data_IF_683641735121
#
_entry.id   IF_683641735121
#
_cell.length_a   1.000
_cell.length_b   1.000
_cell.length_c   1.000
_cell.angle_alpha   90.00
_cell.angle_beta   90.00
_cell.angle_gamma   90.00
#
_symmetry.space_group_name_H-M   'P 1'
#
loop_
_entity.id
_entity.type
_entity.pdbx_description
1 polymer ?
#
# COMPACT_ATOMS: atom_id res chain seq x y z
N UNK A 1 12.79 4.69 -19.94
CA UNK A 1 11.82 3.94 -19.43
C UNK A 1 11.33 4.20 -17.64
N UNK A 2 10.14 4.68 -17.95
CA UNK A 2 9.54 5.26 -16.57
C UNK A 2 8.77 4.39 -15.85
N UNK A 3 9.16 4.51 -14.61
CA UNK A 3 8.72 3.79 -13.40
C UNK A 3 7.73 5.32 -13.29
N UNK A 4 6.50 4.87 -13.59
CA UNK A 4 5.60 6.12 -13.28
C UNK A 4 5.60 5.69 -11.14
N UNK A 5 6.99 5.83 -10.76
CA UNK A 5 6.99 6.68 -9.21
C UNK A 5 5.98 7.97 -9.82
N UNK A 6 4.56 8.08 -9.13
CA UNK A 6 3.97 9.01 -9.00
C UNK A 6 5.02 9.41 -7.37
N UNK A 7 6.02 10.19 -8.26
CA UNK A 7 6.96 11.33 -7.83
C UNK A 7 5.92 12.18 -7.27
N UNK A 8 4.94 12.81 -6.69
CA UNK A 8 3.91 13.59 -6.13
C UNK A 8 5.21 15.09 -6.48
N UNK A 9 5.83 15.55 -7.40
CA UNK A 9 6.56 16.55 -7.73
C UNK A 9 5.46 17.61 -7.07
N UNK A 10 5.72 18.34 -5.92
CA UNK A 10 5.51 18.95 -5.59
C UNK A 10 6.34 20.33 -5.97
N UNK A 11 5.86 20.98 -7.00
CA UNK A 11 5.90 22.38 -7.64
C UNK A 11 4.65 22.89 -7.61
N UNK A 12 4.56 24.34 -7.50
CA UNK A 12 3.43 25.22 -7.13
C UNK A 12 2.52 24.63 -7.94
N UNK A 13 1.53 23.41 -7.91
CA UNK A 13 0.38 22.80 -8.77
C UNK A 13 -0.55 22.71 -7.30
N UNK A 14 -1.88 22.30 -7.80
CA UNK A 14 -3.06 22.39 -6.97
C UNK A 14 -2.76 21.19 -6.61
N UNK A 15 -3.14 20.48 -5.41
CA UNK A 15 -2.26 18.82 -5.22
C UNK A 15 -3.72 18.20 -4.57
N UNK A 16 -3.74 17.39 -5.28
CA UNK A 16 -5.09 16.46 -5.29
C UNK A 16 -4.52 15.51 -3.72
N UNK A 17 -5.65 15.61 -2.76
CA UNK A 17 -5.46 15.20 -1.37
C UNK A 17 -5.17 13.39 -2.15
N UNK A 18 -4.44 12.82 -1.11
CA UNK A 18 -4.66 11.24 -1.30
C UNK A 18 -5.29 10.67 -0.86
N UNK A 19 -6.25 9.10 -0.97
CA UNK A 19 -7.18 8.71 0.26
C UNK A 19 -6.48 8.37 1.27
N UNK A 20 -7.45 8.09 1.63
CA UNK A 20 -6.93 8.06 4.11
C UNK A 20 -6.42 7.36 4.26
N UNK A 21 -6.29 5.80 3.23
CA UNK A 21 -5.48 4.88 3.39
C UNK A 21 -3.43 5.07 3.11
N UNK A 22 -3.74 6.16 1.81
CA UNK A 22 -2.51 6.52 1.62
C UNK A 22 -1.74 7.55 2.31
N UNK A 23 -2.64 8.18 3.40
CA UNK A 23 -2.05 9.49 4.43
C UNK A 23 -0.37 8.57 5.19
N UNK A 24 0.44 9.26 5.08
CA UNK A 24 1.79 8.59 5.63
C UNK A 24 2.53 7.36 4.85
N UNK A 25 1.87 7.32 3.58
CA UNK A 25 2.31 6.50 2.37
C UNK A 25 4.08 6.11 2.47
N UNK A 26 4.64 7.56 2.31
CA UNK A 26 6.07 7.58 2.41
C UNK A 26 7.00 6.85 3.50
N UNK A 27 6.61 7.08 4.70
CA UNK A 27 6.72 6.35 6.09
C UNK A 27 6.74 5.18 6.35
N UNK A 28 5.43 4.70 5.75
CA UNK A 28 5.15 3.13 5.69
C UNK A 28 5.86 2.68 4.76
N UNK A 29 6.01 3.02 3.42
CA UNK A 29 6.60 2.40 2.35
C UNK A 29 8.38 1.97 2.56
N UNK A 30 9.17 3.04 3.16
CA UNK A 30 10.23 3.15 3.57
C UNK A 30 10.47 1.97 4.92
N UNK A 31 9.50 1.89 5.81
CA UNK A 31 9.48 0.99 6.68
C UNK A 31 8.83 -0.47 6.70
N UNK A 32 8.12 -0.63 5.64
CA UNK A 32 8.17 -1.68 5.16
C UNK A 32 7.93 -2.60 4.06
N UNK A 33 8.30 -2.15 3.13
CA UNK A 33 8.99 -2.44 1.55
C UNK A 33 10.36 -3.09 1.61
N UNK A 34 9.93 -3.99 0.68
CA UNK A 34 11.64 -4.78 0.57
C UNK A 34 12.52 -5.96 1.92
N UNK A 35 11.50 -5.73 2.76
CA UNK A 35 11.66 -6.60 3.81
C UNK A 35 10.53 -8.12 3.92
N UNK A 36 10.92 -8.71 2.67
CA UNK A 36 10.23 -10.21 2.45
C UNK A 36 10.95 -11.15 3.25
N UNK A 37 11.13 -11.07 4.77
CA UNK A 37 11.56 -11.59 5.35
C UNK A 37 11.31 -13.26 5.62
N UNK A 38 12.07 -14.17 5.60
CA UNK A 38 11.76 -15.40 5.53
C UNK A 38 10.86 -16.12 4.25
N UNK A 39 10.49 -15.06 3.03
CA UNK A 39 9.99 -15.61 2.15
C UNK A 39 10.47 -15.50 0.85
N UNK A 40 11.04 -16.79 -0.27
CA UNK A 40 11.87 -16.68 -1.26
C UNK A 40 10.30 -16.20 -2.58
N UNK A 41 10.90 -15.53 -2.99
CA UNK A 41 10.17 -14.80 -3.98
C UNK A 41 10.29 -14.96 -5.38
N UNK A 42 9.64 -15.29 -6.58
CA UNK A 42 9.89 -14.66 -7.54
C UNK A 42 8.91 -14.06 -8.50
N UNK A 43 9.07 -13.07 -9.27
CA UNK A 43 7.88 -12.33 -9.93
C UNK A 43 8.36 -11.63 -11.06
N UNK A 44 7.33 -11.94 -12.30
CA UNK A 44 7.59 -11.12 -13.31
C UNK A 44 6.24 -10.26 -13.69
N UNK A 45 6.88 -9.09 -14.11
CA UNK A 45 5.71 -8.28 -14.61
C UNK A 45 5.46 -7.91 -16.33
N UNK A 46 4.37 -7.80 -17.01
CA UNK A 46 4.92 -7.64 -18.72
C UNK A 46 3.96 -6.69 -18.69
N UNK A 47 4.06 -5.46 -19.49
CA UNK A 47 3.54 -4.62 -20.02
C UNK A 47 3.32 -4.48 -21.50
N UNK A 48 2.52 -4.23 -22.00
CA UNK A 48 1.93 -3.83 -23.49
C UNK A 48 0.89 -2.93 -23.39
N UNK A 49 0.48 -2.09 -24.67
CA UNK A 49 -0.56 -0.70 -24.85
C UNK A 49 -1.10 -0.83 -23.40
N UNK A 50 -2.10 -1.59 -23.50
CA UNK A 50 -3.20 -1.90 -22.55
C UNK A 50 -3.75 -2.77 -21.97
N UNK A 51 -2.67 -3.93 -22.05
CA UNK A 51 -2.64 -5.54 -21.12
C UNK A 51 -1.17 -5.12 -20.13
N UNK A 52 -1.60 -4.85 -18.75
CA UNK A 52 -0.43 -5.20 -18.03
C UNK A 52 -0.58 -6.85 -16.92
N UNK A 53 0.30 -7.23 -16.88
CA UNK A 53 -0.23 -8.65 -16.13
C UNK A 53 1.33 -8.57 -15.04
N UNK A 54 1.01 -9.75 -13.71
CA UNK A 54 1.91 -9.85 -12.98
C UNK A 54 1.98 -11.25 -12.34
N UNK A 55 2.92 -11.78 -12.57
CA UNK A 55 2.75 -13.35 -11.82
C UNK A 55 3.92 -13.16 -10.41
N UNK A 56 3.25 -13.87 -9.66
CA UNK A 56 4.04 -13.75 -8.69
C UNK A 56 4.11 -15.31 -7.75
N UNK A 57 5.29 -15.78 -7.40
CA UNK A 57 5.02 -17.17 -6.31
C UNK A 57 6.03 -16.86 -5.38
N UNK A 58 5.67 -16.90 -4.27
CA UNK A 58 5.98 -16.74 -2.75
C UNK A 58 6.24 -18.26 -2.37
N UNK A 59 7.58 -18.30 -1.87
CA UNK A 59 8.23 -19.77 -1.09
C UNK A 59 8.39 -19.24 0.63
N UNK A 60 7.27 -19.38 1.32
CA UNK A 60 7.65 -19.09 2.69
C UNK A 60 8.30 -20.64 3.46
N UNK A 61 9.71 -20.35 3.31
CA UNK A 61 10.49 -21.65 3.56
C UNK A 61 10.20 -22.54 4.97
N UNK A 62 9.65 -21.45 6.31
CA UNK A 62 9.69 -22.06 7.31
C UNK A 62 8.55 -22.94 7.53
N UNK A 63 7.32 -22.90 6.87
CA UNK A 63 6.59 -22.98 6.54
C UNK A 63 5.51 -23.84 5.78
N UNK A 64 6.56 -24.05 4.73
CA UNK A 64 6.67 -24.94 3.78
C UNK A 64 4.96 -24.57 2.77
N UNK A 65 5.24 -23.63 2.87
CA UNK A 65 3.66 -23.05 2.19
C UNK A 65 3.95 -22.13 0.62
N UNK A 66 3.80 -22.85 -0.76
CA UNK A 66 4.24 -21.96 -1.75
C UNK A 66 2.39 -21.11 -2.08
N UNK A 67 2.95 -20.31 -2.14
CA UNK A 67 1.69 -18.82 -3.22
C UNK A 67 2.08 -18.73 -4.10
N UNK A 68 1.29 -19.00 -5.35
CA UNK A 68 1.13 -18.63 -6.06
C UNK A 68 0.32 -16.95 -6.58
N UNK A 69 0.14 -16.49 -7.48
CA UNK A 69 -0.79 -15.50 -7.28
C UNK A 69 -0.52 -14.62 -8.71
N UNK A 70 -1.51 -14.16 -9.58
CA UNK A 70 -1.26 -13.80 -11.00
C UNK A 70 -2.61 -12.59 -11.42
N UNK A 71 -1.90 -11.70 -11.68
CA UNK A 71 -2.79 -10.55 -11.89
C UNK A 71 -2.81 -10.06 -13.34
N UNK A 72 -4.21 -9.61 -13.69
CA UNK A 72 -4.12 -9.42 -15.03
C UNK A 72 -4.84 -7.74 -14.90
N UNK A 73 -4.56 -6.98 -15.76
CA UNK A 73 -4.57 -5.58 -15.95
C UNK A 73 -4.98 -5.03 -17.38
N UNK A 74 -6.13 -5.00 -17.55
CA UNK A 74 -6.26 -4.32 -19.27
C UNK A 74 -7.37 -2.86 -18.77
N UNK A 75 -6.36 -2.25 -19.88
CA UNK A 75 -6.82 -1.01 -19.52
C UNK A 75 -7.39 0.18 -21.37
N UNK A 76 -8.61 0.18 -20.84
CA UNK A 76 -9.45 0.44 -22.59
C UNK A 76 -9.65 1.95 -21.66
N UNK A 77 -8.62 3.08 -22.24
CA UNK A 77 -8.13 4.10 -21.96
C UNK A 77 -9.46 5.29 -22.63
N UNK A 78 -9.83 4.89 -23.60
CA UNK A 78 -10.84 5.80 -24.74
C UNK A 78 -11.88 5.87 -23.82
N UNK A 79 -12.84 4.74 -23.20
CA UNK A 79 -13.77 4.70 -22.35
C UNK A 79 -13.63 4.20 -20.87
N UNK A 80 -12.14 5.12 -20.49
CA UNK A 80 -12.03 5.52 -19.13
C UNK A 80 -12.38 3.71 -18.20
N UNK A 81 -12.34 2.84 -19.09
CA UNK A 81 -12.43 1.26 -18.75
C UNK A 81 -11.50 0.68 -18.04
N UNK A 82 -11.35 0.33 -17.17
CA UNK A 82 -10.20 -0.80 -16.75
C UNK A 82 -10.71 -1.56 -15.74
N UNK A 83 -10.29 -2.90 -16.61
CA UNK A 83 -11.08 -4.17 -16.33
C UNK A 83 -9.19 -4.75 -15.02
N UNK A 84 -9.23 -5.51 -14.12
CA UNK A 84 -8.70 -5.95 -12.94
C UNK A 84 -8.83 -7.39 -13.07
N UNK A 85 -7.99 -8.53 -13.09
CA UNK A 85 -8.69 -9.93 -12.71
C UNK A 85 -7.02 -10.44 -11.90
N UNK A 86 -7.43 -10.93 -10.44
CA UNK A 86 -6.55 -11.89 -9.80
C UNK A 86 -6.78 -13.16 -9.32
N UNK A 87 -5.73 -13.84 -9.77
CA UNK A 87 -5.95 -15.47 -8.85
C UNK A 87 -4.64 -15.75 -7.95
N UNK A 88 -5.49 -16.68 -7.21
CA UNK A 88 -4.55 -17.40 -5.94
C UNK A 88 -4.55 -18.37 -5.74
N UNK A 89 -3.45 -19.22 -6.02
CA UNK A 89 -3.22 -20.84 -5.49
C UNK A 89 -3.89 -20.85 -4.04
N UNK A 90 -4.58 -20.25 -3.60
CA UNK A 90 -5.19 -20.30 -1.91
C UNK A 90 -6.86 -20.48 -2.73
N UNK A 91 -7.06 -20.48 -3.83
CA UNK A 91 -8.81 -20.59 -4.07
C UNK A 91 -9.33 -18.98 -4.31
N UNK A 92 -8.60 -17.90 -4.14
CA UNK A 92 -9.31 -16.60 -3.91
C UNK A 92 -8.78 -16.06 -5.43
N UNK A 93 -10.19 -15.91 -5.98
CA UNK A 93 -10.86 -15.24 -7.30
C UNK A 93 -11.10 -13.79 -7.17
N UNK A 94 -10.42 -12.71 -7.51
CA UNK A 94 -10.86 -11.33 -7.60
C UNK A 94 -11.03 -10.70 -9.15
N UNK A 95 -12.25 -9.89 -9.44
CA UNK A 95 -12.78 -9.21 -10.50
C UNK A 95 -13.29 -7.84 -10.29
N UNK A 96 -12.55 -6.94 -11.17
CA UNK A 96 -12.65 -5.41 -10.40
C UNK A 96 -12.85 -4.45 -11.95
N UNK A 97 -13.96 -4.19 -12.17
CA UNK A 97 -14.23 -3.01 -13.28
C UNK A 97 -14.29 -1.67 -12.72
N UNK A 98 -13.68 -1.25 -13.35
CA UNK A 98 -13.59 0.44 -12.61
C UNK A 98 -13.63 1.16 -14.16
N UNK A 99 -14.58 2.29 -13.74
CA UNK A 99 -14.82 3.01 -15.03
C UNK A 99 -14.63 4.19 -14.06
N UNK A 100 -13.88 5.72 -15.27
CA UNK A 100 -13.29 6.78 -14.81
C UNK A 100 -13.68 7.94 -15.40
N UNK A 101 -14.17 8.81 -15.15
CA UNK A 101 -14.10 10.44 -15.67
C UNK A 101 -15.84 9.84 -16.61
N UNK A 102 -16.13 8.94 -16.42
CA UNK A 102 -17.50 8.91 -17.68
C UNK A 102 -19.00 9.32 -17.39
N UNK A 103 -18.87 9.72 -15.81
CA UNK A 103 -20.04 10.15 -15.58
C UNK A 103 -20.17 11.67 -14.77
N UNK A 104 -18.71 11.82 -14.29
CA UNK A 104 -18.28 13.08 -14.02
C UNK A 104 -17.08 13.26 -13.60
N UNK A 105 -16.52 14.10 -13.95
CA UNK A 105 -14.45 14.53 -14.38
C UNK A 105 -14.05 13.99 -12.39
N UNK A 106 -13.50 13.71 -12.55
CA UNK A 106 -12.41 13.51 -11.43
C UNK A 106 -13.78 12.06 -10.27
N UNK A 107 -14.54 11.43 -10.86
CA UNK A 107 -15.59 10.50 -9.96
C UNK A 107 -14.87 9.31 -10.91
N UNK A 108 -14.51 8.09 -10.03
CA UNK A 108 -14.12 6.18 -10.69
C UNK A 108 -15.09 5.67 -9.39
N UNK A 109 -15.68 4.61 -10.55
CA UNK A 109 -16.33 3.56 -9.90
C UNK A 109 -15.46 2.28 -10.34
N UNK A 110 -15.95 1.78 -8.78
CA UNK A 110 -15.15 0.04 -9.18
C UNK A 110 -15.86 -0.45 -8.83
N UNK A 111 -16.97 -1.51 -9.21
CA UNK A 111 -17.57 -2.64 -8.83
C UNK A 111 -16.46 -4.20 -8.78
N UNK A 112 -16.10 -4.46 -7.87
CA UNK A 112 -15.17 -5.32 -7.33
C UNK A 112 -15.84 -6.71 -6.75
N UNK A 113 -15.58 -7.68 -7.33
CA UNK A 113 -16.49 -9.27 -6.83
C UNK A 113 -15.00 -9.70 -6.39
N UNK A 114 -15.49 -10.52 -5.32
CA UNK A 114 -14.54 -11.53 -4.61
C UNK A 114 -15.33 -12.50 -4.45
N UNK A 115 -14.23 -14.10 -4.98
CA UNK A 115 -14.80 -15.85 -4.91
C UNK A 115 -13.48 -16.40 -4.18
N UNK A 116 -14.38 -17.13 -3.14
CA UNK A 116 -12.93 -17.94 -2.53
C UNK A 116 -13.77 -19.32 -2.97
N UNK A 117 -12.78 -20.47 -3.64
CA UNK A 117 -13.70 -21.55 -4.18
C UNK A 117 -13.17 -22.55 -2.81
N UNK A 118 -12.71 -22.38 -2.25
CA UNK A 118 -12.22 -23.52 -0.77
C UNK A 118 -13.13 -23.45 -0.08
N UNK A 119 -13.94 -21.72 0.51
CA UNK A 119 -14.53 -21.27 1.42
C UNK A 119 -16.02 -21.36 1.09
N UNK A 120 -16.51 -21.46 -0.35
CA UNK A 120 -17.37 -20.89 -1.50
C UNK A 120 -18.03 -19.81 -1.19
N UNK A 121 -17.42 -18.52 -0.35
CA UNK A 121 -17.16 -16.97 0.33
C UNK A 121 -17.22 -16.42 -1.25
N UNK A 122 -18.21 -15.93 -0.96
CA UNK A 122 -18.25 -14.68 -2.35
C UNK A 122 -18.31 -12.88 -1.89
N UNK A 123 -18.07 -12.04 -2.26
CA UNK A 123 -18.03 -10.74 -1.76
C UNK A 123 -18.48 -9.90 -2.92
N UNK A 124 -19.10 -9.05 -2.96
CA UNK A 124 -19.29 -7.49 -3.90
C UNK A 124 -19.46 -6.25 -3.21
N UNK A 125 -18.06 -5.76 -3.51
CA UNK A 125 -18.59 -4.48 -3.44
C UNK A 125 -18.75 -3.23 -4.51
N UNK A 126 -18.72 -2.14 -4.03
CA UNK A 126 -19.29 -1.15 -5.20
C UNK A 126 -18.19 -0.11 -4.70
N UNK A 127 -17.63 0.76 -4.85
CA UNK A 127 -16.70 1.54 -4.21
C UNK A 127 -16.45 2.99 -5.37
N UNK A 128 -16.56 3.99 -4.58
CA UNK A 128 -16.96 5.49 -6.03
C UNK A 128 -15.86 6.01 -4.80
N UNK A 129 -15.49 6.77 -5.96
CA UNK A 129 -14.48 7.43 -5.00
C UNK A 129 -14.11 9.11 -6.34
N UNK A 130 -14.12 10.16 -5.38
CA UNK A 130 -14.41 11.37 -6.13
C UNK A 130 -13.44 12.13 -5.91
N UNK A 131 -12.58 12.57 -6.41
CA UNK A 131 -11.20 13.14 -6.69
C UNK A 131 -11.36 14.98 -7.08
N UNK A 132 -10.60 15.69 -6.40
CA UNK A 132 -10.82 17.05 -6.93
C UNK A 132 -9.92 17.97 -6.57
N UNK A 133 -9.16 19.03 -6.84
CA UNK A 133 -8.03 19.77 -6.14
C UNK A 133 -7.80 19.80 -4.67
N UNK A 134 -8.92 20.11 -3.76
CA UNK A 134 -8.74 20.31 -2.48
C UNK A 134 -9.34 19.04 -1.82
N UNK A 135 -10.72 17.98 -2.42
CA UNK A 135 -10.67 16.93 -1.81
C UNK A 135 -10.82 15.66 -2.22
N UNK A 136 -10.90 14.71 -1.55
CA UNK A 136 -10.39 12.78 -1.76
C UNK A 136 -11.75 12.31 -1.21
N UNK A 137 -13.32 12.40 -1.58
CA UNK A 137 -14.01 11.37 -1.27
C UNK A 137 -14.31 9.82 -1.23
N UNK A 138 -14.42 9.39 -0.69
CA UNK A 138 -14.52 7.83 -1.17
C UNK A 138 -15.52 7.04 -0.59
N UNK A 139 -16.77 6.20 -1.00
CA UNK A 139 -17.76 5.71 0.04
C UNK A 139 -17.52 4.00 -1.14
N UNK A 140 -17.53 2.94 0.02
CA UNK A 140 -17.59 1.78 -0.19
C UNK A 140 -18.43 1.24 0.08
N UNK A 141 -19.72 0.07 -0.41
CA UNK A 141 -20.40 -0.09 -0.50
C UNK A 141 -20.01 -2.21 -0.22
N UNK A 142 -19.81 -2.53 0.80
CA UNK A 142 -19.46 -3.73 0.91
C UNK A 142 -20.84 -5.13 1.28
N UNK A 143 -21.22 -5.33 0.37
CA UNK A 143 -22.36 -6.75 0.58
C UNK A 143 -21.89 -7.80 0.85
N UNK A 144 -21.97 -8.17 2.35
CA UNK A 144 -21.57 -9.57 2.55
C UNK A 144 -22.62 -10.32 2.93
N UNK A 145 -24.08 -10.12 3.68
CA UNK A 145 -25.30 -10.77 3.76
C UNK A 145 -26.17 -9.85 4.56
N UNK A 146 -27.58 -9.51 4.65
CA UNK A 146 -28.00 -9.20 3.32
C UNK A 146 -27.97 -8.26 3.13
N UNK A 147 -27.48 -7.07 3.96
CA UNK A 147 -27.19 -5.72 3.95
C UNK A 147 -25.81 -5.45 3.85
N UNK A 148 -25.39 -4.18 3.08
CA UNK A 148 -24.16 -3.72 3.34
C UNK A 148 -23.23 -3.36 4.34
N UNK A 149 -22.29 -3.62 4.57
CA UNK A 149 -20.86 -2.79 5.46
C UNK A 149 -20.76 -1.34 4.21
N UNK A 150 -21.01 0.02 4.97
CA UNK A 150 -20.84 0.72 4.21
C UNK A 150 -19.27 1.44 5.20
N UNK A 151 -17.97 1.85 4.09
CA UNK A 151 -16.81 2.61 4.55
C UNK A 151 -17.37 4.35 3.68
N UNK A 152 -17.00 5.16 4.36
CA UNK A 152 -16.81 6.30 4.06
C UNK A 152 -15.73 6.73 4.34
N UNK A 153 -14.77 7.30 3.27
CA UNK A 153 -13.35 8.01 3.87
C UNK A 153 -13.96 9.87 3.00
N UNK A 154 -13.12 10.71 3.77
CA UNK A 154 -13.00 11.83 2.96
C UNK A 154 -11.63 12.28 3.42
N UNK A 155 -10.96 12.96 2.65
CA UNK A 155 -9.64 13.63 3.09
C UNK A 155 -9.90 15.09 2.09
N UNK A 156 -9.58 16.02 2.71
CA UNK A 156 -9.56 17.63 2.59
C UNK A 156 -7.57 17.97 2.52
N UNK A 157 -7.32 18.34 1.50
CA UNK A 157 -5.96 19.01 1.59
C UNK A 157 -6.33 20.57 1.41
N UNK A 158 -5.04 21.46 1.91
CA UNK A 158 -4.96 23.12 1.59
C UNK A 158 -3.00 23.30 1.82
N UNK A 159 -2.96 23.62 1.00
CA UNK A 159 -1.45 23.43 1.14
C UNK A 159 -0.85 22.50 1.29
N UNK A 160 -0.20 22.62 2.25
CA UNK A 160 1.13 21.35 2.70
C UNK A 160 0.19 20.68 3.67
N UNK A 161 -1.27 21.27 4.36
CA UNK A 161 -2.05 20.31 5.27
C UNK A 161 -3.38 19.14 4.84
N UNK A 162 -3.29 18.29 5.49
CA UNK A 162 -3.71 17.18 5.50
C UNK A 162 -4.94 16.52 6.52
N UNK A 163 -6.00 16.61 6.27
CA UNK A 163 -6.91 16.60 7.26
C UNK A 163 -8.10 15.47 6.69
N UNK A 164 -7.88 13.45 7.24
CA UNK A 164 -9.13 12.81 7.16
C UNK A 164 -9.83 12.36 7.92
N UNK A 165 -10.77 11.89 7.54
CA UNK A 165 -11.54 11.11 8.49
C UNK A 165 -12.05 9.67 7.61
N UNK A 166 -11.91 8.25 8.35
CA UNK A 166 -12.54 7.40 7.99
C UNK A 166 -13.73 6.36 8.93
N UNK A 167 -14.53 6.10 8.35
CA UNK A 167 -16.10 5.96 9.16
C UNK A 167 -16.80 4.34 8.56
N UNK A 168 -16.51 3.68 9.48
CA UNK A 168 -17.11 2.18 9.58
C UNK A 168 -18.46 1.85 10.09
N UNK A 169 -19.67 1.73 8.94
CA UNK A 169 -20.75 1.85 9.24
C UNK A 169 -21.29 0.08 9.07
N UNK A 170 -21.93 -0.76 10.23
CA UNK A 170 -22.51 -1.87 9.64
C UNK A 170 -24.19 -1.04 9.63
N UNK A 171 -24.49 -1.91 8.72
CA UNK A 171 -26.13 -1.21 8.08
C UNK A 171 -27.04 -2.57 8.90
N UNK A 172 -26.22 -4.08 9.47
CA UNK A 172 -27.02 -4.92 9.64
C UNK A 172 -27.33 -4.83 11.32
N UNK A 173 -26.59 -4.27 11.72
CA UNK A 173 -26.15 -4.19 13.30
C UNK A 173 -26.77 -2.44 14.11
N UNK A 174 -26.56 -2.00 12.52
CA UNK A 174 -27.09 -0.53 12.85
C UNK A 174 -25.73 0.28 13.71
N UNK A 175 -24.87 -0.15 13.87
CA UNK A 175 -23.77 0.68 14.14
C UNK A 175 -22.25 1.27 13.94
N UNK A 176 -22.47 2.03 14.41
CA UNK A 176 -20.97 2.33 14.09
C UNK A 176 -19.74 2.07 14.23
N UNK A 177 -19.01 0.93 13.81
CA UNK A 177 -18.14 -0.06 13.89
C UNK A 177 -16.56 0.64 14.28
N UNK A 178 -16.49 1.74 13.26
CA UNK A 178 -15.18 2.36 13.56
C UNK A 178 -15.01 3.82 12.88
N UNK A 179 -14.20 4.74 13.68
CA UNK A 179 -14.09 5.74 13.71
C UNK A 179 -12.78 6.27 13.70
N UNK A 180 -11.86 6.64 12.50
CA UNK A 180 -10.71 6.75 12.01
C UNK A 180 -10.42 8.62 12.07
N UNK A 181 -8.87 9.22 12.39
CA UNK A 181 -8.77 10.28 11.95
C UNK A 181 -7.42 10.22 11.62
N UNK A 182 -7.12 11.35 10.22
CA UNK A 182 -5.65 11.45 10.51
C UNK A 182 -5.35 13.44 9.52
N UNK A 183 -4.27 13.41 10.61
CA UNK A 183 -3.65 15.08 10.43
C UNK A 183 -2.01 14.43 9.40
N UNK A 184 -1.95 14.90 8.29
CA UNK A 184 -0.86 14.76 7.53
C UNK A 184 -0.14 16.43 7.46
N UNK A 185 0.92 16.61 7.62
CA UNK A 185 1.63 17.93 6.98
C UNK A 185 2.85 17.50 6.06
N UNK A 186 2.81 17.79 4.76
CA UNK A 186 4.21 17.04 3.93
C UNK A 186 4.43 18.12 2.84
N UNK A 187 5.68 18.35 3.13
CA UNK A 187 6.21 19.70 2.03
C UNK A 187 7.58 18.64 1.22
N UNK A 188 7.94 19.08 0.25
CA UNK A 188 8.99 18.47 -1.09
C UNK A 188 9.23 17.11 -0.18
N UNK A 189 10.41 17.23 0.81
CA UNK A 189 11.46 16.78 1.34
C UNK A 189 10.78 15.99 2.77
N UNK A 190 9.89 16.64 3.31
CA UNK A 190 9.61 15.84 4.58
C UNK A 190 8.36 15.88 4.48
N UNK A 191 8.05 14.73 5.60
CA UNK A 191 6.68 14.40 5.59
C UNK A 191 6.40 13.93 7.32
N UNK A 192 4.88 14.75 8.20
CA UNK A 192 4.67 14.09 9.33
C UNK A 192 3.23 13.84 9.30
N UNK A 193 2.83 12.56 9.36
CA UNK A 193 1.82 11.89 9.96
C UNK A 193 1.35 11.92 11.29
N UNK A 194 -0.08 11.80 11.32
CA UNK A 194 -0.44 11.35 12.87
C UNK A 194 -1.95 10.67 12.71
N UNK A 195 -2.35 9.75 12.78
CA UNK A 195 -3.55 8.49 12.51
C UNK A 195 -4.24 8.43 13.75
N UNK A 196 -5.28 8.88 14.20
CA UNK A 196 -5.96 7.96 15.37
C UNK A 196 -7.29 7.09 14.97
N UNK A 197 -7.29 6.01 14.85
CA UNK A 197 -7.80 4.58 15.04
C UNK A 197 -8.75 4.52 16.04
N UNK A 198 -9.59 3.36 15.53
CA UNK A 198 -10.26 2.38 16.19
C UNK A 198 -11.11 3.53 17.58
N UNK A 199 -11.66 4.46 17.37
CA UNK A 199 -12.34 5.01 18.80
C UNK A 199 -11.14 6.00 19.25
N UNK A 200 -10.24 6.36 18.96
CA UNK A 200 -9.08 6.78 19.83
C UNK A 200 -8.75 5.71 20.57
N UNK A 201 -8.38 4.68 20.15
CA UNK A 201 -7.94 3.21 21.02
C UNK A 201 -6.21 3.47 20.57
N UNK A 202 -5.93 3.69 19.09
CA UNK A 202 -4.53 3.51 18.40
C UNK A 202 -4.10 4.59 17.91
N UNK A 203 -2.99 5.43 18.43
CA UNK A 203 -2.38 6.14 18.30
C UNK A 203 -0.93 6.04 17.27
N UNK A 204 -1.02 6.25 15.79
CA UNK A 204 0.17 6.10 15.02
C UNK A 204 0.63 7.68 14.42
N UNK A 205 1.80 8.02 15.09
CA UNK A 205 2.53 8.87 14.46
C UNK A 205 3.89 8.64 13.61
N UNK A 206 4.18 9.13 12.74
CA UNK A 206 5.72 8.98 11.88
C UNK A 206 5.47 10.59 10.99
N UNK A 207 7.06 10.03 10.43
CA UNK A 207 7.97 11.12 9.76
C UNK A 207 8.85 10.85 8.56
N UNK A 208 8.66 11.17 8.12
CA UNK A 208 9.41 10.90 6.80
C UNK A 208 10.25 12.00 6.16
N UNK A 209 11.63 11.72 5.83
CA UNK A 209 12.37 12.59 5.14
C UNK A 209 13.33 12.39 4.30
N UNK A 210 13.49 13.06 3.12
CA UNK A 210 14.71 12.91 2.34
C UNK A 210 15.68 13.80 2.12
N UNK A 211 17.00 13.46 3.11
CA UNK A 211 17.84 14.28 3.55
C UNK A 211 18.72 14.84 2.11
N UNK A 212 19.00 13.71 0.67
CA UNK A 212 19.65 13.93 -0.12
C UNK A 212 18.60 12.97 -1.38
N UNK A 213 18.95 13.50 -2.54
CA UNK A 213 18.51 12.70 -3.23
C UNK A 213 18.56 10.75 -3.70
N UNK A 214 19.66 10.75 -2.57
CA UNK A 214 20.36 9.46 -2.33
C UNK A 214 20.14 8.29 -0.60
N UNK A 215 19.50 9.82 0.00
CA UNK A 215 19.56 9.26 2.01
C UNK A 215 17.94 9.61 1.92
N UNK A 216 17.48 8.68 2.35
CA UNK A 216 15.87 9.06 3.21
C UNK A 216 15.99 8.25 4.18
N UNK A 217 15.20 8.45 4.96
CA UNK A 217 14.74 7.94 6.26
C UNK A 217 13.11 8.20 7.33
N UNK A 218 12.87 7.41 8.03
CA UNK A 218 11.33 7.31 8.35
C UNK A 218 11.34 6.85 9.91
N UNK A 219 10.72 7.30 10.35
CA UNK A 219 10.51 6.58 11.75
C UNK A 219 9.01 6.42 12.09
N UNK A 220 8.38 5.52 12.81
CA UNK A 220 6.72 5.50 13.19
C UNK A 220 6.98 5.19 14.30
N UNK A 221 6.07 5.82 15.05
CA UNK A 221 5.40 4.46 16.72
C UNK A 221 4.02 4.72 16.73
N UNK A 222 3.50 3.70 17.80
CA UNK A 222 2.03 3.12 17.40
C UNK A 222 2.16 3.14 18.50
N UNK A 223 1.31 3.84 19.73
CA UNK A 223 1.20 3.57 21.30
C UNK A 223 -0.86 3.11 20.74
N UNK A 224 -1.12 1.98 21.73
CA UNK A 224 -2.81 1.22 21.54
C UNK A 224 -2.93 1.65 23.40
N UNK A 225 -4.05 2.20 23.41
CA UNK A 225 -4.46 2.41 25.07
C UNK A 225 -4.34 1.43 25.89
N UNK A 226 -4.89 0.21 25.38
CA UNK A 226 -5.32 -0.82 25.64
C UNK A 226 -4.20 -1.79 25.95
N UNK A 227 -2.48 -1.63 25.47
CA UNK A 227 -1.74 -2.22 25.30
C UNK A 227 -0.87 -1.90 25.95
N UNK A 228 0.16 -1.86 27.11
CA UNK A 228 1.01 -1.01 27.51
C UNK A 228 2.51 -0.60 26.64
N UNK A 229 2.36 -1.96 25.60
CA UNK A 229 3.61 -2.07 24.87
C UNK A 229 3.56 -0.91 24.03
N UNK A 230 4.78 -0.25 23.58
CA UNK A 230 4.65 0.71 22.24
C UNK A 230 5.57 -0.14 21.13
N UNK A 231 5.11 0.12 19.53
CA UNK A 231 5.65 -0.26 18.62
C UNK A 231 6.32 0.80 17.87
N UNK A 232 7.63 0.87 17.91
CA UNK A 232 8.10 1.88 17.06
C UNK A 232 9.13 1.23 15.99
N UNK A 233 9.28 1.88 14.75
CA UNK A 233 10.27 1.42 14.33
C UNK A 233 10.79 2.60 13.43
N UNK A 234 12.40 2.64 13.02
CA UNK A 234 13.06 3.42 12.39
C UNK A 234 13.60 2.75 11.69
N UNK A 235 13.47 3.35 10.11
CA UNK A 235 14.56 3.43 9.33
C UNK A 235 15.04 4.00 7.89
N UNK A 236 16.06 3.33 7.46
CA UNK A 236 17.05 4.43 6.29
C UNK A 236 17.37 3.52 4.93
N UNK A 237 16.48 4.79 3.87
CA UNK A 237 17.28 4.03 2.66
C UNK A 237 18.63 4.86 2.12
N UNK A 238 19.66 3.94 1.76
CA UNK A 238 20.35 4.30 0.81
C UNK A 238 20.60 4.31 -0.22
N UNK A 239 20.22 4.78 -1.46
CA UNK A 239 20.86 4.88 -3.01
C UNK A 239 22.07 4.70 -3.44
N UNK A 240 23.13 4.03 -3.80
CA UNK A 240 24.50 3.82 -4.24
C UNK A 240 24.33 4.90 -5.29
N UNK A 241 23.73 4.71 -6.53
CA UNK A 241 23.33 5.92 -7.70
C UNK A 241 22.61 6.65 -7.56
N UNK A 242 22.55 7.74 -8.73
CA UNK A 242 21.31 8.76 -8.89
C UNK A 242 19.92 7.94 -9.61
N UNK A 243 20.48 6.92 -10.49
CA UNK A 243 19.59 5.83 -11.09
C UNK A 243 18.92 5.07 -9.56
N UNK A 244 19.47 4.84 -8.52
CA UNK A 244 18.48 3.81 -7.74
C UNK A 244 18.98 2.65 -7.88
N UNK A 245 19.76 2.16 -8.51
CA UNK A 245 19.94 0.99 -9.14
C UNK A 245 20.32 -0.39 -8.22
N UNK A 246 20.89 0.63 -7.16
CA UNK A 246 21.37 -0.75 -6.21
C UNK A 246 20.60 0.32 -4.61
N UNK A 247 19.65 -0.60 -3.88
CA UNK A 247 19.31 0.71 -2.74
C UNK A 247 19.41 -0.43 -1.34
N UNK A 248 20.33 0.08 -0.61
CA UNK A 248 20.17 -0.38 0.82
C UNK A 248 19.64 -0.16 1.55
N UNK A 249 18.56 -0.78 2.40
CA UNK A 249 17.78 -0.17 4.16
C UNK A 249 18.12 -0.74 4.71
N UNK A 250 18.27 -0.11 5.88
CA UNK A 250 18.10 -0.62 7.27
C UNK A 250 16.88 -0.09 8.08
N UNK A 251 16.21 -1.34 9.18
CA UNK A 251 15.60 -1.16 9.76
C UNK A 251 15.72 -1.49 11.28
N UNK A 252 15.21 -0.93 12.30
CA UNK A 252 15.32 -1.47 13.68
C UNK A 252 14.03 -1.17 14.18
N UNK A 253 13.76 -2.05 14.67
CA UNK A 253 12.34 -1.74 15.51
C UNK A 253 12.06 -2.36 16.96
N UNK A 254 10.75 -1.92 17.75
CA UNK A 254 10.55 -2.06 19.03
C UNK A 254 11.27 -3.59 20.12
N UNK A 255 11.43 -4.43 19.06
CA UNK A 255 11.38 -5.68 19.15
C UNK A 255 13.05 -6.45 19.39
N UNK A 256 13.67 -5.14 19.33
CA UNK A 256 15.36 -5.29 18.71
C UNK A 256 15.76 -6.15 17.99
N UNK A 257 14.77 -5.88 16.67
CA UNK A 257 14.84 -6.41 15.26
C UNK A 257 15.86 -5.70 14.38
N UNK A 258 17.09 -6.28 13.68
CA UNK A 258 18.33 -5.55 12.78
C UNK A 258 17.77 -5.98 11.41
N UNK A 259 16.66 -5.12 10.59
CA UNK A 259 16.64 -5.96 9.32
C UNK A 259 17.19 -5.34 7.96
N UNK A 260 18.09 -5.61 7.23
CA UNK A 260 18.57 -5.28 6.42
C UNK A 260 18.14 -5.81 4.86
N UNK A 261 17.91 -4.98 4.26
CA UNK A 261 17.32 -5.32 2.31
C UNK A 261 18.23 -4.45 1.40
N UNK A 262 18.73 -5.29 0.82
CA UNK A 262 19.48 -4.92 -0.14
C UNK A 262 18.93 -5.33 -1.75
N UNK A 263 18.34 -4.18 -2.67
CA UNK A 263 17.76 -4.47 -3.99
C UNK A 263 19.09 -4.08 -4.96
N UNK A 264 18.91 -5.05 -5.88
CA UNK A 264 19.84 -4.69 -7.14
C UNK A 264 19.55 -4.72 -8.15
N UNK A 265 19.43 -4.05 -9.36
CA UNK A 265 19.17 -3.77 -10.83
C UNK A 265 20.35 -4.64 -11.70
N UNK A 266 20.42 -5.79 -11.42
CA UNK A 266 21.54 -6.33 -12.59
C UNK A 266 21.48 -6.01 -13.50
N UNK A 267 20.38 -6.28 -14.37
CA UNK A 267 19.91 -5.96 -16.15
C UNK A 267 18.90 -4.83 -15.82
N UNK A 268 18.44 -4.17 -17.17
CA UNK A 268 17.54 -4.02 -17.61
C UNK A 268 16.03 -4.87 -17.37
N UNK A 269 15.28 -4.55 -16.49
CA UNK A 269 14.20 -5.64 -16.50
C UNK A 269 14.54 -6.39 -15.17
N UNK A 270 15.29 -6.68 -14.80
CA UNK A 270 15.68 -7.92 -13.49
C UNK A 270 16.45 -7.48 -12.59
N UNK A 271 15.62 -7.16 -11.59
CA UNK A 271 15.94 -6.92 -10.30
C UNK A 271 15.64 -8.06 -9.02
N UNK A 272 17.29 -8.19 -8.54
CA UNK A 272 16.93 -8.85 -7.07
C UNK A 272 17.06 -8.09 -6.13
N UNK A 273 16.47 -9.07 -5.00
CA UNK A 273 16.23 -8.32 -3.94
C UNK A 273 16.78 -9.60 -2.68
N UNK A 274 17.11 -9.15 -1.69
CA UNK A 274 17.97 -9.64 -0.75
C UNK A 274 17.29 -8.92 0.65
N UNK A 275 17.12 -10.09 1.71
CA UNK A 275 16.86 -9.13 3.01
C UNK A 275 16.97 -9.93 3.90
N UNK A 276 17.45 -9.61 5.22
CA UNK A 276 17.72 -10.34 6.25
C UNK A 276 17.23 -9.62 7.46
N UNK A 277 16.80 -10.61 8.74
CA UNK A 277 16.65 -10.26 10.17
C UNK A 277 17.23 -11.12 11.00
N UNK A 278 17.81 -10.06 11.78
CA UNK A 278 18.78 -10.45 13.15
C UNK A 278 18.14 -10.41 14.32
N UNK A 279 18.06 -10.60 15.11
CA UNK A 279 17.48 -10.52 16.88
C UNK A 279 18.18 -11.85 17.51
N UNK A 280 18.44 -11.53 18.75
CA UNK A 280 18.84 -11.96 20.02
C UNK A 280 17.74 -13.14 20.34
N UNK A 281 16.59 -12.72 20.32
CA UNK A 281 15.57 -14.27 20.78
C UNK A 281 15.22 -14.93 19.44
N UNK A 282 15.03 -14.51 18.34
CA UNK A 282 13.87 -14.73 17.39
C UNK A 282 15.48 -15.39 16.46
N UNK A 283 14.98 -16.82 15.78
CA UNK A 283 15.82 -17.20 14.74
C UNK A 283 16.25 -16.39 13.76
N UNK A 284 17.56 -16.17 13.15
CA UNK A 284 17.34 -14.85 11.85
C UNK A 284 16.62 -15.45 10.33
N UNK A 285 16.38 -14.80 10.55
CA UNK A 285 15.32 -15.15 9.13
C UNK A 285 16.09 -14.34 7.31
N UNK A 286 16.36 -15.08 6.97
CA UNK A 286 16.59 -14.42 5.09
C UNK A 286 15.73 -14.63 4.39
N UNK A 287 15.28 -13.35 3.56
CA UNK A 287 14.39 -13.46 1.84
C UNK A 287 15.16 -13.48 0.88
N UNK A 288 14.99 -14.22 -0.55
CA UNK A 288 15.74 -13.71 -1.43
C UNK A 288 14.55 -13.62 -2.58
N UNK A 289 14.33 -12.59 -3.65
CA UNK A 289 13.65 -12.20 -4.29
C UNK A 289 14.09 -12.15 -5.86
N UNK A 290 13.51 -12.65 -7.04
CA UNK A 290 13.52 -11.99 -8.26
C UNK A 290 12.75 -11.67 -8.61
N UNK A 291 12.48 -10.15 -9.74
CA UNK A 291 11.69 -9.50 -10.17
C UNK A 291 12.04 -9.51 -11.71
N UNK A 292 11.16 -9.81 -12.70
CA UNK A 292 11.61 -9.59 -14.05
C UNK A 292 10.70 -8.66 -14.26
N UNK A 293 10.92 -7.60 -15.17
CA UNK A 293 9.91 -6.62 -15.90
C UNK A 293 10.44 -6.65 -16.96
N UNK A 294 8.87 -6.46 -18.34
CA UNK A 294 9.15 -6.60 -19.90
C UNK A 294 8.38 -5.87 -20.48
#
# INVERSE_FOLDING_TARGET
MLYVFEVSIYGFGVMMPPSFADIGKSARDLLRKNFDLGIHFFSFKGKNDNLEFLGRVDNAFRVGKLLGTFESKYSLKEYGLTLKEKWSSKGLMSADVSVDGQIMDGLCNTLKTEYNVESGYNRVSLKSVYKKEYINGQVDFQFRNPLPDVVQSLVVGHQDYLVGADLHYDVFQKELRRVDFAFAYSVKDFGFHGIVTNWARTFTTGVYQRLTDRLEYAAEITWNRDVPAHNWAIACQFATDSDQKHILKVKLDSLQRISVSLKNRIYDGITTAVCAMINDVEETQIGFGVEIER
#
